data_IF_845513081824
#
_entry.id   IF_845513081824
#
_cell.length_a   1.000
_cell.length_b   1.000
_cell.length_c   1.000
_cell.angle_alpha   90.00
_cell.angle_beta   90.00
_cell.angle_gamma   90.00
#
_symmetry.space_group_name_H-M   'P 1'
#
loop_
_entity.id
_entity.type
_entity.pdbx_description
1 polymer ?
#
# COMPACT_ATOMS: atom_id res chain seq x y z
N UNK A 1 -1.16 14.25 15.68
CA UNK A 1 -1.36 15.90 15.98
C UNK A 1 -2.50 16.39 15.38
N UNK A 2 -2.62 17.83 15.50
CA UNK A 2 -4.22 18.77 15.17
C UNK A 2 -3.36 18.99 13.24
N UNK A 3 -2.83 19.33 13.39
CA UNK A 3 -2.01 19.63 11.71
C UNK A 3 -2.53 18.24 10.48
N UNK A 4 -2.27 17.07 11.10
CA UNK A 4 -1.88 15.90 10.46
C UNK A 4 -3.82 15.27 9.93
N UNK A 5 -4.34 16.13 11.41
CA UNK A 5 -5.93 15.80 10.88
C UNK A 5 -6.60 16.91 10.23
N UNK A 6 -6.57 17.47 10.07
CA UNK A 6 -6.77 19.28 9.33
C UNK A 6 -6.35 18.50 7.91
N UNK A 7 -5.30 18.15 7.52
CA UNK A 7 -4.87 17.51 6.20
C UNK A 7 -5.89 16.50 5.73
N UNK A 8 -5.20 15.76 6.54
CA UNK A 8 -6.00 14.21 5.95
C UNK A 8 -7.49 14.39 5.80
N UNK A 9 -8.31 15.24 6.62
CA UNK A 9 -9.61 16.06 6.13
C UNK A 9 -9.90 17.00 4.63
N UNK A 10 -9.12 17.41 4.73
CA UNK A 10 -8.77 18.27 3.19
C UNK A 10 -8.56 17.53 2.20
N UNK A 11 -7.95 16.36 2.34
CA UNK A 11 -7.25 15.18 1.50
C UNK A 11 -8.64 14.61 0.81
N UNK A 12 -9.61 13.63 1.90
CA UNK A 12 -10.25 13.27 1.57
C UNK A 12 -11.51 13.81 1.13
N UNK A 13 -11.77 15.01 1.56
CA UNK A 13 -12.76 15.66 0.85
C UNK A 13 -12.64 16.15 -0.24
N UNK A 14 -11.51 16.39 -0.79
CA UNK A 14 -10.55 16.84 -2.33
C UNK A 14 -10.43 15.10 -3.05
N UNK A 15 -10.52 14.55 -2.58
CA UNK A 15 -10.63 13.18 -3.42
C UNK A 15 -11.81 12.59 -3.53
N UNK A 16 -12.63 12.73 -2.61
CA UNK A 16 -13.88 11.89 -2.56
C UNK A 16 -14.69 12.90 -4.03
N UNK A 17 -14.94 14.55 -4.16
CA UNK A 17 -15.09 15.25 -4.91
C UNK A 17 -14.47 14.59 -6.40
N UNK A 18 -13.75 14.05 -6.62
CA UNK A 18 -13.32 13.34 -8.08
C UNK A 18 -13.39 12.28 -8.16
N UNK A 19 -13.97 11.65 -6.92
CA UNK A 19 -14.16 10.20 -6.97
C UNK A 19 -13.02 9.27 -6.46
N UNK A 20 -11.91 9.75 -6.26
CA UNK A 20 -10.61 8.70 -5.32
C UNK A 20 -11.42 8.81 -4.51
N UNK A 21 -10.71 7.68 -3.77
CA UNK A 21 -10.46 6.93 -2.85
C UNK A 21 -9.79 7.24 -1.70
N UNK A 22 -9.45 7.30 -0.53
CA UNK A 22 -8.79 7.68 0.48
C UNK A 22 -8.54 6.72 1.79
N UNK A 23 -7.45 5.67 1.71
CA UNK A 23 -6.70 5.21 2.53
C UNK A 23 -6.07 5.75 3.39
N UNK A 24 -6.08 5.78 4.93
CA UNK A 24 -5.34 6.18 6.19
C UNK A 24 -4.48 5.42 6.66
N UNK A 25 -3.26 6.01 6.59
CA UNK A 25 -2.09 4.92 6.97
C UNK A 25 -2.24 4.62 8.59
N UNK A 26 -2.27 3.49 8.87
CA UNK A 26 -1.89 3.29 10.44
C UNK A 26 -2.77 3.57 11.45
N UNK A 27 -4.13 4.46 11.08
CA UNK A 27 -4.59 5.15 12.37
C UNK A 27 -6.03 4.98 12.05
N UNK A 28 -6.33 3.98 12.27
CA UNK A 28 -7.97 3.24 11.71
C UNK A 28 -8.52 4.03 12.72
N UNK A 29 -8.89 4.88 14.01
CA UNK A 29 -9.56 5.98 14.49
C UNK A 29 -10.05 7.08 13.68
N UNK A 30 -9.07 7.32 13.11
CA UNK A 30 -8.59 8.89 12.18
C UNK A 30 -9.32 8.81 10.56
N UNK A 31 -9.46 7.30 10.23
CA UNK A 31 -9.75 6.74 9.01
C UNK A 31 -11.36 6.84 9.76
N UNK A 32 -11.80 6.45 10.55
CA UNK A 32 -13.51 6.28 10.62
C UNK A 32 -13.93 7.76 10.92
N UNK A 33 -13.17 8.58 11.58
CA UNK A 33 -13.86 9.57 12.13
C UNK A 33 -13.44 10.87 10.89
N UNK A 34 -13.11 10.97 9.90
CA UNK A 34 -13.01 11.59 8.73
C UNK A 34 -13.73 10.82 7.55
N UNK A 35 -13.83 9.64 7.86
CA UNK A 35 -14.62 9.04 6.61
C UNK A 35 -13.80 8.77 5.67
N UNK A 36 -13.11 8.79 5.47
CA UNK A 36 -12.38 7.54 4.94
C UNK A 36 -12.41 6.28 4.36
N UNK A 37 -12.40 5.96 3.23
CA UNK A 37 -12.47 4.55 2.75
C UNK A 37 -11.86 3.89 3.21
N UNK A 38 -11.02 3.86 3.67
CA UNK A 38 -10.46 2.13 4.68
C UNK A 38 -9.03 3.02 5.40
N UNK A 39 -8.43 1.61 5.68
CA UNK A 39 -6.76 1.94 6.27
C UNK A 39 -5.91 1.04 5.43
N UNK A 40 -4.46 2.16 5.56
CA UNK A 40 -3.59 1.14 5.10
C UNK A 40 -2.68 0.69 6.23
N UNK A 41 -2.42 -0.50 6.29
CA UNK A 41 -1.53 -0.92 7.79
C UNK A 41 -0.05 -0.45 7.01
N UNK A 42 1.28 -0.53 7.57
CA UNK A 42 2.48 -0.80 7.60
C UNK A 42 2.52 -2.06 8.42
N UNK A 43 3.75 -2.69 7.48
CA UNK A 43 4.12 -3.92 8.32
C UNK A 43 4.22 -4.14 9.57
N UNK A 44 4.42 -3.85 10.45
CA UNK A 44 4.81 -3.88 11.29
C UNK A 44 3.37 -4.10 12.49
N UNK A 45 2.34 -3.14 11.51
CA UNK A 45 1.28 -3.51 12.31
C UNK A 45 0.31 -4.47 11.97
N UNK A 46 0.31 -4.99 10.77
CA UNK A 46 -0.33 -5.68 9.62
C UNK A 46 -0.27 -7.15 10.60
N UNK A 47 1.33 -7.10 11.18
CA UNK A 47 1.79 -8.62 12.08
C UNK A 47 1.10 -8.58 13.05
N UNK A 48 0.90 -7.24 13.70
CA UNK A 48 0.57 -7.38 15.03
C UNK A 48 -1.56 -7.78 14.94
N UNK A 49 -2.20 -7.67 14.56
CA UNK A 49 -3.45 -7.95 13.45
C UNK A 49 -3.37 -9.51 14.33
N UNK A 50 -4.62 -9.60 14.64
CA UNK A 50 -5.30 -11.19 14.86
C UNK A 50 -6.11 -11.49 14.33
N UNK A 51 -7.16 -10.41 13.55
CA UNK A 51 -8.31 -10.85 12.67
C UNK A 51 -8.10 -9.68 11.51
N UNK A 52 -9.38 -9.67 10.45
CA UNK A 52 -9.71 -8.40 9.60
C UNK A 52 -10.49 -7.19 10.29
N UNK A 53 -9.63 -5.87 10.07
CA UNK A 53 -10.40 -5.36 10.90
C UNK A 53 -11.86 -5.26 9.74
N UNK A 54 -12.86 -4.45 10.37
CA UNK A 54 -14.29 -5.03 10.03
C UNK A 54 -13.74 -3.11 9.28
N UNK A 55 -13.82 -3.10 8.32
CA UNK A 55 -13.84 -1.61 6.93
C UNK A 55 -13.95 -2.13 5.53
N UNK A 56 -14.69 -1.13 5.21
CA UNK A 56 -14.72 -1.54 3.36
C UNK A 56 -13.65 -1.97 2.62
N UNK A 57 -12.13 -1.24 2.94
CA UNK A 57 -10.97 -1.08 2.51
C UNK A 57 -9.85 -1.56 3.71
N UNK A 58 -8.99 -2.37 3.66
CA UNK A 58 -7.96 -2.82 4.29
C UNK A 58 -6.92 -3.20 3.16
N UNK A 59 -5.44 -2.39 3.07
CA UNK A 59 -4.73 -2.56 2.50
C UNK A 59 -3.23 -2.52 3.44
N UNK A 60 -2.32 -3.25 3.04
CA UNK A 60 -0.73 -2.84 3.87
C UNK A 60 0.70 -3.12 2.63
N UNK A 61 1.27 -2.39 3.32
CA UNK A 61 2.69 -2.75 2.88
C UNK A 61 3.14 -3.97 3.29
N UNK A 62 3.51 -4.57 2.81
CA UNK A 62 4.38 -5.80 3.08
C UNK A 62 6.21 -5.92 2.08
N UNK A 63 6.90 -6.53 2.64
CA UNK A 63 8.86 -6.16 2.69
C UNK A 63 8.65 -7.96 2.18
N UNK A 64 8.10 -8.61 2.31
CA UNK A 64 8.81 -9.97 2.25
C UNK A 64 7.17 -11.35 2.29
N UNK A 65 7.64 -12.63 2.24
CA UNK A 65 6.63 -13.47 1.65
C UNK A 65 5.90 -14.05 3.30
N UNK A 66 6.57 -13.79 4.67
CA UNK A 66 6.16 -13.66 5.88
C UNK A 66 4.43 -12.05 6.44
N UNK A 67 4.77 -10.96 5.94
CA UNK A 67 4.15 -10.14 5.57
C UNK A 67 2.95 -10.37 4.57
N UNK A 68 3.50 -10.86 3.47
CA UNK A 68 2.52 -11.34 2.55
C UNK A 68 1.38 -12.13 3.09
N UNK A 69 2.59 -13.01 3.49
CA UNK A 69 1.33 -14.52 3.66
C UNK A 69 0.52 -14.11 5.40
N UNK A 70 0.65 -13.26 5.94
CA UNK A 70 -0.34 -12.43 6.86
C UNK A 70 -1.47 -11.77 6.19
N UNK A 71 -1.25 -10.89 5.49
CA UNK A 71 -2.03 -10.59 4.61
C UNK A 71 -3.15 -11.29 3.59
N UNK A 72 -2.57 -12.15 3.49
CA UNK A 72 -3.63 -13.52 2.56
C UNK A 72 -4.51 -13.53 3.73
N UNK A 73 -3.72 -14.14 4.84
CA UNK A 73 -4.59 -15.55 5.62
C UNK A 73 -5.20 -13.69 6.59
N UNK A 74 -5.23 -12.47 6.59
CA UNK A 74 -6.57 -11.77 7.03
C UNK A 74 -7.38 -11.22 5.62
N UNK A 75 -7.15 -11.56 4.57
CA UNK A 75 -8.26 -11.27 3.59
C UNK A 75 -7.92 -10.52 3.11
N UNK A 76 -6.87 -9.39 2.88
CA UNK A 76 -7.23 -8.08 2.73
C UNK A 76 -7.26 -7.82 1.46
N UNK A 77 -7.52 -6.22 1.39
CA UNK A 77 -8.64 -6.22 -0.28
C UNK A 77 -7.34 -6.00 -1.44
N UNK A 78 -5.52 -5.63 -0.65
CA UNK A 78 -4.65 -5.25 -1.59
C UNK A 78 -3.55 -5.15 -0.48
N UNK A 79 -2.00 -5.40 -1.58
CA UNK A 79 -1.46 -4.94 -0.43
C UNK A 79 -0.20 -4.33 -1.45
N UNK A 80 0.92 -2.78 -0.89
CA UNK A 80 1.62 -2.49 -1.72
C UNK A 80 3.40 -3.73 -1.46
N UNK A 81 3.92 -3.93 -2.43
CA UNK A 81 4.74 -5.19 -2.21
C UNK A 81 5.86 -4.35 -2.22
N UNK A 82 7.05 -4.11 -1.88
CA UNK A 82 8.15 -3.61 -2.20
C UNK A 82 9.46 -3.40 -1.02
N UNK A 83 10.27 -1.93 -1.11
CA UNK A 83 10.74 -1.44 -1.92
C UNK A 83 10.90 -2.05 -3.49
N UNK A 84 10.74 -2.03 -4.78
CA UNK A 84 11.00 -2.83 -5.80
C UNK A 84 12.15 -2.63 -6.55
N UNK A 85 12.59 -1.42 -6.42
CA UNK A 85 13.93 -0.47 -6.70
C UNK A 85 14.57 0.46 -5.88
N UNK A 86 15.49 0.98 -5.58
CA UNK A 86 15.97 2.06 -4.84
C UNK A 86 14.42 3.10 -4.33
N UNK A 87 15.04 3.75 -3.79
CA UNK A 87 14.02 4.90 -3.79
C UNK A 87 14.65 5.81 -1.99
N UNK A 88 14.10 6.76 -2.32
CA UNK A 88 14.38 7.98 -1.58
C UNK A 88 13.86 8.16 0.36
N UNK A 89 12.54 7.32 -0.11
CA UNK A 89 12.21 7.10 1.16
C UNK A 89 12.88 6.28 1.89
N UNK A 90 13.59 5.39 1.57
CA UNK A 90 14.52 4.67 2.54
C UNK A 90 15.96 4.15 1.66
N UNK A 91 16.68 4.96 1.80
CA UNK A 91 18.15 5.13 0.87
C UNK A 91 18.76 3.99 1.41
N UNK A 92 19.31 3.34 0.59
CA UNK A 92 20.03 1.89 0.77
C UNK A 92 19.52 1.08 1.19
N UNK A 93 18.24 0.72 1.74
CA UNK A 93 17.85 -0.58 2.20
C UNK A 93 17.57 -1.55 0.86
N UNK A 94 18.21 -2.65 1.05
CA UNK A 94 17.68 -3.98 -0.07
C UNK A 94 16.73 -3.68 -0.51
N UNK A 95 16.46 -3.96 -1.79
CA UNK A 95 15.27 -4.06 -2.72
C UNK A 95 15.25 -5.46 -2.88
N UNK A 96 13.72 -5.52 -2.94
CA UNK A 96 12.98 -6.96 -4.05
C UNK A 96 14.10 -7.19 -5.54
N UNK A 97 13.95 -6.13 -6.13
CA UNK A 97 14.14 -6.10 -7.53
C UNK A 97 12.85 -6.48 -8.23
N UNK A 98 12.93 -6.52 -9.53
CA UNK A 98 11.41 -7.27 -10.21
C UNK A 98 11.43 -8.79 -10.23
N UNK A 99 12.80 -9.68 -9.92
CA UNK A 99 12.71 -11.08 -9.92
C UNK A 99 11.99 -11.68 -7.88
N UNK A 100 12.69 -10.54 -7.05
CA UNK A 100 12.35 -10.95 -5.95
C UNK A 100 10.57 -10.76 -5.89
N UNK A 101 10.16 -9.29 -6.69
CA UNK A 101 8.94 -9.43 -6.38
C UNK A 101 8.26 -10.30 -7.46
N UNK A 102 8.42 -10.67 -8.59
CA UNK A 102 7.53 -11.97 -9.00
C UNK A 102 7.62 -13.28 -8.13
N UNK A 103 8.49 -13.49 -7.69
CA UNK A 103 8.62 -14.32 -7.11
C UNK A 103 7.68 -14.89 -5.80
N UNK A 104 7.56 -13.20 -4.80
CA UNK A 104 6.51 -13.29 -4.12
C UNK A 104 4.97 -12.83 -4.36
N UNK A 105 5.01 -11.83 -5.62
CA UNK A 105 3.61 -11.77 -6.65
C UNK A 105 2.99 -13.06 -6.55
N UNK A 106 3.48 -14.40 -7.59
CA UNK A 106 2.66 -15.43 -7.86
C UNK A 106 2.70 -16.36 -6.69
N UNK A 107 2.31 -16.07 -5.58
CA UNK A 107 1.81 -16.80 -4.83
C UNK A 107 0.24 -16.11 -3.87
N UNK A 108 0.25 -14.58 -4.19
CA UNK A 108 -0.49 -14.16 -3.40
C UNK A 108 -1.71 -14.28 -3.87
N UNK A 109 -2.66 -14.80 -3.44
CA UNK A 109 -4.34 -15.15 -3.25
C UNK A 109 -5.17 -13.65 -3.43
N UNK A 110 -4.65 -12.36 -3.41
CA UNK A 110 -5.06 -10.76 -3.28
C UNK A 110 -4.17 -9.60 -4.65
N UNK A 111 -5.27 -8.98 -4.68
CA UNK A 111 -4.01 -7.89 -5.68
C UNK A 111 -3.30 -7.46 -4.86
N UNK A 112 -1.72 -7.24 -5.49
CA UNK A 112 -0.35 -6.52 -5.17
C UNK A 112 -0.26 -5.56 -6.24
N UNK A 113 -0.22 -4.72 -6.00
CA UNK A 113 0.77 -3.76 -6.44
C UNK A 113 2.21 -3.13 -6.27
N UNK A 114 2.95 -2.69 -7.51
CA UNK A 114 3.89 -2.57 -7.26
C UNK A 114 4.59 -1.25 -6.58
N UNK A 115 5.56 -1.36 -5.35
CA UNK A 115 6.18 -0.42 -4.81
C UNK A 115 7.53 -0.21 -4.93
N UNK A 116 8.14 1.64 -4.47
CA UNK A 116 9.35 2.05 -4.16
C UNK A 116 10.29 2.00 -5.77
N UNK A 117 10.79 3.20 -5.67
CA UNK A 117 11.23 3.42 -7.07
C UNK A 117 10.52 3.27 -8.20
N UNK A 118 8.79 3.31 -8.11
CA UNK A 118 7.88 3.19 -9.27
C UNK A 118 8.04 4.91 -9.99
N UNK A 119 7.92 4.74 -11.38
CA UNK A 119 7.19 5.74 -12.22
C UNK A 119 6.22 5.35 -13.31
N UNK A 120 5.61 6.18 -13.95
CA UNK A 120 4.70 5.68 -15.08
C UNK A 120 5.10 4.26 -16.67
N UNK A 121 6.36 4.96 -16.48
CA UNK A 121 6.88 4.05 -17.34
C UNK A 121 7.15 2.43 -17.25
N UNK A 122 7.23 2.09 -15.44
CA UNK A 122 7.18 1.02 -15.07
C UNK A 122 5.82 0.57 -15.24
N UNK A 123 4.84 0.82 -15.49
CA UNK A 123 3.53 -0.13 -15.72
C UNK A 123 3.88 -1.31 -16.15
N UNK A 124 4.39 -1.29 -17.73
CA UNK A 124 4.19 -2.71 -18.27
C UNK A 124 5.03 -3.77 -17.94
N UNK A 125 6.06 -2.90 -17.42
CA UNK A 125 7.30 -3.80 -16.27
C UNK A 125 6.73 -4.28 -15.50
N UNK A 126 5.38 -3.60 -14.40
CA UNK A 126 5.04 -4.22 -13.38
C UNK A 126 4.08 -5.47 -13.47
N UNK A 127 3.58 -5.34 -14.37
CA UNK A 127 2.34 -6.21 -15.03
C UNK A 127 3.15 -7.28 -15.30
N UNK A 128 4.15 -7.31 -16.42
CA UNK A 128 5.06 -8.46 -16.98
C UNK A 128 5.64 -9.13 -15.54
N UNK A 129 5.65 -8.87 -14.32
CA UNK A 129 6.07 -8.83 -13.06
C UNK A 129 4.69 -9.84 -12.04
N UNK A 130 3.94 -9.61 -12.81
CA UNK A 130 2.56 -9.83 -11.88
C UNK A 130 1.87 -9.38 -11.01
N UNK A 131 2.30 -7.69 -11.11
CA UNK A 131 1.98 -6.93 -10.19
C UNK A 131 0.13 -6.18 -11.44
N UNK A 132 -0.66 -6.13 -10.01
CA UNK A 132 -1.62 -5.50 -10.66
C UNK A 132 -1.64 -3.91 -11.19
N UNK A 133 -1.07 -3.25 -10.18
CA UNK A 133 -0.78 -1.65 -10.71
C UNK A 133 0.26 -1.47 -10.01
N UNK A 134 0.85 0.07 -10.04
CA UNK A 134 1.59 0.79 -9.56
C UNK A 134 1.32 1.42 -8.08
N UNK A 135 2.10 1.85 -7.01
CA UNK A 135 1.60 2.79 -6.56
C UNK A 135 3.39 3.71 -5.65
N UNK A 136 3.31 4.83 -6.27
CA UNK A 136 3.90 5.77 -5.93
C UNK A 136 3.61 6.90 -5.38
N UNK A 137 4.77 7.38 -5.09
CA UNK A 137 5.17 9.02 -3.91
C UNK A 137 5.45 9.61 -4.75
N UNK A 138 7.10 9.71 -4.74
CA UNK A 138 7.56 10.86 -5.70
C UNK A 138 7.52 10.62 -7.19
N UNK A 139 7.47 9.81 -7.73
CA UNK A 139 7.17 9.43 -9.22
C UNK A 139 5.61 9.63 -9.64
N UNK A 140 4.55 10.08 -8.48
CA UNK A 140 3.36 11.12 -8.77
C UNK A 140 3.16 12.04 -9.39
N UNK A 141 4.67 12.66 -9.19
CA UNK A 141 4.31 14.41 -9.24
C UNK A 141 5.63 14.81 -9.74
N UNK A 142 6.30 13.73 -10.76
CA UNK A 142 7.58 14.00 -11.50
C UNK A 142 7.28 13.41 -12.97
#
# INVERSE_FOLDING_TARGET
>A
PPERRAFARAVVERAHRLGAKVLINDDADLADTLGADGVHYRARSLMALSARPARPLVAASCHDATELAQAMRLELDFVLLGPVKPTLSHPGAPTLGWPGFAALARGASLPVYAIGGMREDDLEAARRHGAHGLAMITGSWS
#
